data_IF_541453963983
#
_entry.id   IF_541453963983
#
_cell.length_a   1.000
_cell.length_b   1.000
_cell.length_c   1.000
_cell.angle_alpha   90.00
_cell.angle_beta   90.00
_cell.angle_gamma   90.00
#
_symmetry.space_group_name_H-M   'P 1'
#
loop_
_entity.id
_entity.type
_entity.pdbx_description
1 polymer ?
#
# COMPACT_ATOMS: atom_id res chain seq x y z
N UNK A 1 34.91 -15.98 0.78
CA UNK A 1 33.61 -15.10 1.55
C UNK A 1 33.31 -14.02 1.38
N UNK A 2 32.22 -14.82 0.37
CA UNK A 2 32.24 -13.27 -1.02
C UNK A 2 30.64 -13.22 -1.60
N UNK A 3 30.00 -13.82 -0.34
CA UNK A 3 28.56 -14.54 -0.60
C UNK A 3 27.22 -13.60 0.59
N UNK A 4 28.00 -13.22 1.47
CA UNK A 4 27.21 -12.32 2.58
C UNK A 4 26.53 -11.31 2.31
N UNK A 5 27.05 -10.49 1.19
CA UNK A 5 27.10 -8.77 1.46
C UNK A 5 26.09 -8.27 0.26
N UNK A 6 24.92 -9.76 0.05
CA UNK A 6 24.31 -9.22 -1.48
C UNK A 6 22.52 -9.54 -0.84
N UNK A 7 22.25 -9.70 0.39
CA UNK A 7 21.14 -9.71 1.23
C UNK A 7 20.69 -8.82 2.21
N UNK A 8 21.25 -7.54 2.65
CA UNK A 8 20.95 -5.96 2.93
C UNK A 8 20.80 -5.26 2.10
N UNK A 9 20.17 -5.45 0.97
CA UNK A 9 19.89 -4.84 0.33
C UNK A 9 18.22 -4.85 -0.03
N UNK A 10 17.33 -5.39 0.79
CA UNK A 10 15.83 -5.80 0.82
C UNK A 10 15.46 -4.34 1.74
N UNK A 11 15.68 -3.36 1.95
CA UNK A 11 15.14 -1.93 2.29
C UNK A 11 14.70 -2.46 3.79
N UNK A 12 15.23 -2.20 4.36
CA UNK A 12 14.77 -1.84 6.00
C UNK A 12 14.08 -0.43 5.72
N UNK A 13 13.03 -0.46 5.59
CA UNK A 13 12.25 0.81 5.42
C UNK A 13 12.05 1.37 6.98
N UNK A 14 12.39 1.56 8.03
CA UNK A 14 12.24 2.33 8.73
C UNK A 14 10.82 3.15 8.61
N UNK A 15 9.37 2.79 9.76
CA UNK A 15 8.10 3.91 9.52
C UNK A 15 8.79 4.59 11.11
N UNK A 16 8.43 5.93 9.98
CA UNK A 16 7.61 7.38 10.95
C UNK A 16 7.13 6.74 12.51
N UNK A 17 7.43 7.08 13.62
CA UNK A 17 6.29 6.97 14.65
C UNK A 17 4.55 7.12 14.18
N UNK A 18 4.92 8.62 13.70
CA UNK A 18 3.34 8.68 12.94
C UNK A 18 2.72 7.52 12.11
N UNK A 19 3.68 6.97 11.43
CA UNK A 19 3.54 6.09 9.98
C UNK A 19 2.90 4.89 10.98
N UNK A 20 3.45 4.54 12.16
CA UNK A 20 3.60 3.15 13.16
C UNK A 20 1.89 3.38 13.49
N UNK A 21 2.07 4.41 14.41
CA UNK A 21 0.63 5.13 15.07
C UNK A 21 -0.29 4.72 14.17
N UNK A 22 -0.13 5.17 12.78
CA UNK A 22 -1.26 5.39 11.76
C UNK A 22 -1.92 3.77 11.32
N UNK A 23 -1.00 2.82 11.66
CA UNK A 23 -1.48 1.66 11.19
C UNK A 23 -2.09 0.76 11.99
N UNK A 24 -1.30 1.00 13.25
CA UNK A 24 -1.91 0.60 14.68
C UNK A 24 -3.69 0.66 14.82
N UNK A 25 -3.49 2.02 14.44
CA UNK A 25 -5.59 2.29 14.21
C UNK A 25 -6.02 1.85 13.55
N UNK A 26 -5.49 1.28 12.39
CA UNK A 26 -6.05 0.58 10.89
C UNK A 26 -6.34 -0.90 11.61
N UNK A 27 -4.91 -1.44 11.86
CA UNK A 27 -4.96 -2.45 12.32
C UNK A 27 -6.06 -3.18 13.17
N UNK A 28 -6.37 -2.11 14.25
CA UNK A 28 -8.07 -2.39 15.34
C UNK A 28 -9.28 -2.44 14.49
N UNK A 29 -9.23 -1.47 13.58
CA UNK A 29 -10.63 -1.78 12.94
C UNK A 29 -10.64 -2.47 11.67
N UNK A 30 -9.05 -2.98 11.25
CA UNK A 30 -9.54 -3.86 9.72
C UNK A 30 -7.96 -4.33 9.57
N UNK A 31 -7.85 -5.74 9.75
CA UNK A 31 -6.24 -6.13 9.38
C UNK A 31 -5.81 -6.31 8.22
N UNK A 32 -6.81 -6.22 7.36
CA UNK A 32 -6.68 -6.33 5.56
C UNK A 32 -6.10 -4.86 5.24
N UNK A 33 -6.82 -4.06 5.75
CA UNK A 33 -6.62 -2.30 5.60
C UNK A 33 -5.02 -2.41 5.79
N UNK A 34 -4.74 -2.76 7.30
CA UNK A 34 -3.77 -1.97 7.90
C UNK A 34 -2.47 -2.94 6.90
N UNK A 35 -2.67 -4.00 6.82
CA UNK A 35 -1.53 -4.84 5.56
C UNK A 35 -1.70 -3.91 3.93
N UNK A 36 -2.50 -3.18 3.31
CA UNK A 36 -2.14 -2.91 2.69
C UNK A 36 -2.04 -1.06 2.33
N UNK A 37 -2.26 -0.81 3.78
CA UNK A 37 -1.71 0.79 4.13
C UNK A 37 -0.33 0.51 4.28
N UNK A 38 0.21 -0.66 5.21
CA UNK A 38 1.79 -0.86 5.45
C UNK A 38 2.50 -1.07 3.73
N UNK A 39 1.84 -1.99 3.13
CA UNK A 39 2.32 -2.07 1.86
C UNK A 39 2.40 -0.39 0.56
N UNK A 40 1.53 -0.23 0.77
CA UNK A 40 1.44 1.59 0.52
C UNK A 40 2.51 2.33 0.84
N UNK A 41 2.92 2.48 2.12
CA UNK A 41 3.71 3.14 2.54
C UNK A 41 4.93 2.76 2.13
N UNK A 42 5.42 1.46 1.86
CA UNK A 42 6.82 0.53 1.79
C UNK A 42 7.13 0.65 0.25
N UNK A 43 5.87 0.59 -0.63
CA UNK A 43 5.82 1.58 -1.85
C UNK A 43 6.05 2.58 -2.39
N UNK A 44 5.32 3.67 -1.55
CA UNK A 44 5.93 5.13 -1.24
C UNK A 44 7.66 5.59 -1.10
N UNK A 45 7.91 4.45 -0.10
CA UNK A 45 9.41 5.43 0.33
C UNK A 45 10.38 4.57 -0.71
N UNK A 46 10.18 3.47 -1.91
CA UNK A 46 10.87 3.50 -2.95
C UNK A 46 10.43 3.85 -4.22
N UNK A 47 9.29 4.36 -4.17
CA UNK A 47 8.54 5.39 -5.27
C UNK A 47 8.24 6.25 -5.21
N UNK A 48 8.60 7.62 -5.79
CA UNK A 48 7.52 8.91 -5.66
C UNK A 48 5.48 8.53 -5.51
N UNK A 49 5.48 7.78 -6.06
CA UNK A 49 4.04 7.41 -6.37
C UNK A 49 4.03 5.47 -6.81
N UNK A 50 2.70 5.01 -6.20
CA UNK A 50 2.50 3.78 -6.21
C UNK A 50 1.59 3.82 -7.38
N UNK A 51 2.28 3.25 -8.50
CA UNK A 51 1.07 2.39 -9.83
C UNK A 51 1.22 1.05 -10.02
N UNK A 52 -0.08 0.82 -9.72
CA UNK A 52 -0.12 -0.93 -9.46
C UNK A 52 -1.54 -1.09 -9.93
N UNK A 53 -1.87 -1.94 -10.83
CA UNK A 53 -3.16 -2.26 -10.28
C UNK A 53 -3.73 -3.50 -9.87
N UNK A 54 -4.89 -3.40 -9.68
CA UNK A 54 -5.47 -4.57 -8.50
C UNK A 54 -4.75 -5.70 -8.48
N UNK A 55 -4.69 -6.51 -9.37
CA UNK A 55 -4.30 -8.34 -9.54
C UNK A 55 -2.15 -7.89 -9.16
N UNK A 56 -1.42 -7.14 -9.63
CA UNK A 56 -0.37 -6.94 -8.86
C UNK A 56 0.01 -6.71 -7.36
N UNK A 57 -0.91 -5.87 -6.55
CA UNK A 57 -1.92 -5.74 -5.21
C UNK A 57 -1.96 -7.59 -4.80
N UNK A 58 -2.77 -8.21 -5.37
CA UNK A 58 -3.04 -9.25 -4.92
C UNK A 58 -1.53 -9.99 -5.30
N UNK A 59 -1.31 -10.27 -6.47
CA UNK A 59 0.28 -11.17 -5.78
C UNK A 59 0.80 -10.53 -4.88
N UNK A 60 1.27 -9.45 -4.94
CA UNK A 60 2.42 -9.38 -3.81
C UNK A 60 1.96 -9.49 -2.23
N UNK A 61 0.49 -9.22 -2.24
CA UNK A 61 0.22 -9.45 -0.90
C UNK A 61 -0.27 -10.81 -0.40
N UNK A 62 -0.75 -11.73 -1.42
CA UNK A 62 -1.05 -12.81 -1.35
C UNK A 62 -3.02 -13.10 -1.09
N UNK A 63 -3.42 -11.94 -1.36
CA UNK A 63 -4.65 -11.61 -0.88
C UNK A 63 -5.77 -11.44 -2.33
N UNK A 64 -7.11 -12.01 -2.01
CA UNK A 64 -8.03 -12.00 -2.84
C UNK A 64 -8.50 -10.84 -3.42
N UNK A 65 -9.21 -10.88 -4.28
CA UNK A 65 -9.32 -9.21 -5.22
C UNK A 65 -10.68 -9.03 -4.35
N UNK A 66 -11.80 -9.83 -3.07
CA UNK A 66 -12.58 -8.63 -2.27
C UNK A 66 -11.66 -7.95 -1.35
N UNK A 67 -10.80 -8.44 -0.51
CA UNK A 67 -10.17 -7.88 0.59
C UNK A 67 -9.26 -7.10 -0.10
N UNK A 68 -8.48 -6.90 -1.42
CA UNK A 68 -8.04 -5.63 -1.74
C UNK A 68 -9.04 -4.80 -1.59
N UNK A 69 -10.04 -4.81 -2.47
CA UNK A 69 -11.80 -4.12 -2.56
C UNK A 69 -11.85 -3.41 -1.55
N UNK A 70 -11.90 -4.19 -0.80
CA UNK A 70 -12.91 -3.32 0.74
C UNK A 70 -11.77 -3.22 1.29
N UNK A 71 -10.34 -2.90 1.84
CA UNK A 71 -9.05 -2.69 2.14
C UNK A 71 -9.05 -0.78 1.60
N UNK A 72 -8.80 -1.07 0.49
CA UNK A 72 -8.49 0.06 -0.93
C UNK A 72 -9.86 1.23 0.15
N UNK A 73 -11.30 0.39 -0.07
CA UNK A 73 -12.18 1.60 -0.13
C UNK A 73 -12.33 2.18 1.42
N UNK A 74 -11.93 0.94 2.27
CA UNK A 74 -11.43 1.12 3.99
C UNK A 74 -10.69 2.61 3.58
N UNK A 75 -9.48 2.36 3.22
CA UNK A 75 -8.67 3.58 3.27
C UNK A 75 -8.86 4.80 2.92
N UNK A 76 -9.93 4.45 1.68
CA UNK A 76 -9.85 5.75 0.87
C UNK A 76 -11.37 6.90 1.68
N UNK A 77 -12.14 5.76 2.15
CA UNK A 77 -12.91 6.63 3.44
C UNK A 77 -12.21 7.29 4.49
N UNK A 78 -11.43 6.28 4.86
CA UNK A 78 -10.65 7.09 6.52
C UNK A 78 -9.41 8.18 5.92
N UNK A 79 -9.47 8.29 4.38
CA UNK A 79 -8.72 9.35 4.79
C UNK A 79 -7.12 8.90 3.93
N UNK A 80 -6.75 7.97 4.38
CA UNK A 80 -5.37 7.43 4.24
C UNK A 80 -5.39 7.04 2.51
N UNK A 81 -6.15 6.95 1.71
CA UNK A 81 -5.68 6.92 0.16
C UNK A 81 -6.54 7.90 -0.53
N UNK A 82 -6.28 8.52 -1.75
CA UNK A 82 -6.47 9.85 -2.68
C UNK A 82 -7.69 8.86 -3.03
N UNK A 83 -9.25 9.54 -3.16
CA UNK A 83 -10.51 8.76 -4.16
C UNK A 83 -10.03 8.35 -5.38
N UNK A 84 -9.96 7.56 -5.71
CA UNK A 84 -9.53 7.54 -7.17
C UNK A 84 -11.01 7.56 -8.10
N UNK A 85 -11.50 8.22 -8.80
CA UNK A 85 -12.81 8.25 -10.10
C UNK A 85 -12.14 7.10 -10.80
N UNK A 86 -12.73 5.82 -10.86
CA UNK A 86 -12.68 4.86 -11.52
C UNK A 86 -13.12 5.26 -12.93
N UNK A 87 -14.51 5.81 -13.12
CA UNK A 87 -14.77 6.07 -14.19
C UNK A 87 -14.40 7.18 -14.70
N UNK A 88 -13.17 7.47 -15.02
CA UNK A 88 -12.13 7.96 -15.26
C UNK A 88 -11.36 7.32 -16.33
N UNK A 89 -10.93 6.31 -15.37
CA UNK A 89 -9.20 5.15 -16.04
C UNK A 89 -9.67 4.40 -17.30
N UNK A 90 -9.28 4.72 -17.91
CA UNK A 90 -8.94 4.03 -19.09
C UNK A 90 -8.76 2.90 -18.65
N UNK A 91 -9.10 1.67 -19.49
CA UNK A 91 -9.30 0.14 -19.36
C UNK A 91 -7.74 0.00 -19.44
N UNK A 92 -6.49 0.45 -19.91
CA UNK A 92 -5.26 0.74 -20.56
C UNK A 92 -5.09 1.12 -18.82
N UNK A 93 -5.17 1.77 -17.90
CA UNK A 93 -4.53 2.93 -17.48
C UNK A 93 -4.57 2.03 -15.62
N UNK A 94 -3.15 1.92 -15.35
CA UNK A 94 -3.37 1.38 -13.69
C UNK A 94 -3.83 2.45 -12.94
N UNK A 95 -4.23 1.95 -11.86
CA UNK A 95 -4.83 3.22 -10.82
C UNK A 95 -3.50 3.10 -9.82
N UNK A 96 -3.38 4.88 -9.46
CA UNK A 96 -2.64 5.41 -9.18
C UNK A 96 -3.14 5.84 -7.57
N UNK A 97 -2.09 4.87 -6.48
CA UNK A 97 -2.65 5.02 -5.38
C UNK A 97 -1.76 5.83 -4.47
N UNK A 98 -2.27 7.29 -3.94
CA UNK A 98 -1.60 8.58 -3.67
C UNK A 98 -2.30 8.32 -2.15
N UNK A 99 -1.03 8.35 -1.14
CA UNK A 99 -1.47 8.07 -0.10
C UNK A 99 -1.26 10.16 0.47
N UNK A 100 -1.99 10.36 0.85
CA UNK A 100 -3.17 11.90 1.17
C UNK A 100 -2.07 12.27 2.42
N UNK A 101 -0.97 12.58 2.38
CA UNK A 101 -0.26 12.50 3.74
C UNK A 101 -0.10 12.24 5.03
N UNK A 102 0.77 12.48 5.81
CA UNK A 102 1.11 12.02 7.27
C UNK A 102 0.92 13.56 7.40
#
# INVERSE_FOLDING_TARGET
MRKLKKMEKDTNIQLTIEQFEMVEKVVLQNKSAARLLLFFIKEKAKHSTVKLSYSEIMERLFISYPLVRVGIRFLQNNGYLEKQDFRTLKATEKPTFNLLKF
#
